data_IF_773966218479
#
_entry.id   IF_773966218479
#
_cell.length_a   1.000
_cell.length_b   1.000
_cell.length_c   1.000
_cell.angle_alpha   90.00
_cell.angle_beta   90.00
_cell.angle_gamma   90.00
#
_symmetry.space_group_name_H-M   'P 1'
#
loop_
_entity.id
_entity.type
_entity.pdbx_description
1 polymer ?
#
# COMPACT_ATOMS: atom_id res chain seq x y z
N UNK A 1 24.73 -19.90 -5.56
CA UNK A 1 23.54 -20.35 -5.79
C UNK A 1 23.44 -19.14 -6.83
N UNK A 2 22.63 -19.25 -7.94
CA UNK A 2 22.04 -18.11 -8.76
C UNK A 2 21.25 -17.12 -8.48
N UNK A 3 21.94 -15.73 -8.15
CA UNK A 3 20.79 -15.10 -7.75
C UNK A 3 19.53 -14.44 -8.21
N UNK A 4 19.61 -15.17 -9.36
CA UNK A 4 17.54 -15.66 -9.65
C UNK A 4 16.95 -16.15 -9.28
N UNK A 5 17.52 -17.03 -8.83
CA UNK A 5 17.02 -18.13 -7.93
C UNK A 5 16.28 -17.70 -6.86
N UNK A 6 17.78 -17.30 -6.14
CA UNK A 6 17.56 -16.54 -4.72
C UNK A 6 16.42 -15.12 -4.47
N UNK A 7 16.27 -14.63 -5.61
CA UNK A 7 15.50 -13.16 -5.66
C UNK A 7 13.95 -14.01 -5.64
N UNK A 8 13.40 -15.11 -6.71
CA UNK A 8 13.09 -15.55 -7.05
C UNK A 8 12.03 -16.45 -5.70
N UNK A 9 12.99 -17.53 -5.22
CA UNK A 9 12.40 -17.57 -3.75
C UNK A 9 11.58 -17.08 -2.79
N UNK A 10 12.77 -15.82 -2.59
CA UNK A 10 12.44 -14.77 -2.01
C UNK A 10 11.04 -14.12 -2.00
N UNK A 11 10.72 -13.60 -3.34
CA UNK A 11 9.36 -13.41 -3.78
C UNK A 11 8.47 -14.07 -3.68
N UNK A 12 8.66 -15.54 -4.08
CA UNK A 12 7.39 -16.49 -3.73
C UNK A 12 7.21 -16.64 -2.13
N UNK A 13 8.32 -16.32 -1.53
CA UNK A 13 7.83 -16.73 0.01
C UNK A 13 6.71 -15.42 0.37
N UNK A 14 7.60 -14.32 -0.37
CA UNK A 14 6.46 -12.97 0.28
C UNK A 14 5.14 -12.59 -0.13
N UNK A 15 4.98 -13.51 -1.58
CA UNK A 15 3.66 -13.02 -2.59
C UNK A 15 2.49 -14.57 -1.10
N UNK A 16 3.76 -15.79 -1.36
CA UNK A 16 2.71 -16.79 -0.44
C UNK A 16 2.52 -16.22 1.27
N UNK A 17 3.07 -15.55 1.93
CA UNK A 17 2.91 -15.44 2.92
C UNK A 17 2.02 -14.23 2.94
N UNK A 18 1.83 -13.08 2.09
CA UNK A 18 1.16 -12.05 2.06
C UNK A 18 -0.76 -12.61 1.64
N UNK A 19 -0.47 -13.88 0.98
CA UNK A 19 -1.96 -14.40 0.15
C UNK A 19 -1.99 -15.57 0.60
N UNK A 20 -1.86 -16.08 1.30
CA UNK A 20 -1.82 -17.54 2.29
C UNK A 20 -2.78 -18.35 1.51
N UNK A 21 -4.32 -17.88 1.56
CA UNK A 21 -5.00 -18.68 1.04
C UNK A 21 -5.81 -18.36 -0.47
N UNK A 22 -4.94 -18.03 -1.33
CA UNK A 22 -4.91 -17.63 -2.47
C UNK A 22 -4.05 -18.21 -3.37
N UNK A 23 -2.92 -17.45 -2.77
CA UNK A 23 -1.39 -18.04 -3.35
C UNK A 23 -1.16 -19.42 -3.84
N UNK A 24 -0.88 -19.94 -4.25
CA UNK A 24 -0.01 -21.50 -4.03
C UNK A 24 0.89 -21.32 -5.36
N UNK A 25 2.34 -21.98 -4.73
CA UNK A 25 3.68 -22.40 -6.09
C UNK A 25 4.10 -23.62 -6.21
N UNK A 26 3.82 -23.77 -7.29
CA UNK A 26 4.36 -25.22 -8.03
C UNK A 26 5.74 -25.06 -7.99
N UNK A 27 6.74 -25.87 -7.27
CA UNK A 27 7.89 -25.93 -7.05
C UNK A 27 8.77 -26.49 -8.48
N UNK A 28 7.87 -27.35 -8.83
CA UNK A 28 8.47 -28.55 -9.99
C UNK A 28 8.56 -28.36 -11.56
N UNK A 29 6.90 -27.09 -11.67
CA UNK A 29 6.77 -26.12 -12.67
C UNK A 29 7.12 -24.97 -12.30
N UNK A 30 7.40 -24.30 -11.71
CA UNK A 30 7.95 -23.00 -11.47
C UNK A 30 7.10 -21.95 -11.86
N UNK A 31 5.34 -22.58 -11.13
CA UNK A 31 4.60 -21.18 -11.78
C UNK A 31 3.80 -21.13 -10.07
N UNK A 32 3.96 -19.75 -10.27
CA UNK A 32 3.12 -19.38 -8.94
C UNK A 32 1.62 -18.71 -9.49
N UNK A 33 0.82 -19.11 -8.64
CA UNK A 33 -0.57 -19.05 -9.34
C UNK A 33 -1.82 -18.16 -8.34
N UNK A 34 -2.30 -17.05 -8.26
CA UNK A 34 -3.27 -16.46 -7.22
C UNK A 34 -4.05 -15.70 -7.92
N UNK A 35 -5.18 -16.60 -7.00
CA UNK A 35 -6.56 -16.30 -7.09
C UNK A 35 -6.88 -14.95 -6.62
N UNK A 36 -7.78 -14.27 -7.84
CA UNK A 36 -8.09 -12.70 -7.35
C UNK A 36 -9.72 -12.95 -6.82
N UNK A 37 -10.39 -11.91 -6.76
CA UNK A 37 -12.02 -11.69 -7.24
C UNK A 37 -12.48 -11.84 -8.12
N UNK A 38 -13.41 -11.69 -8.72
CA UNK A 38 -14.25 -11.99 -10.24
C UNK A 38 -13.87 -12.99 -10.94
N UNK A 39 -13.45 -14.21 -9.95
CA UNK A 39 -12.88 -15.46 -10.79
C UNK A 39 -11.67 -15.12 -11.57
N UNK A 40 -10.89 -14.18 -11.59
CA UNK A 40 -9.89 -14.04 -11.96
C UNK A 40 -8.92 -14.70 -11.46
N UNK A 41 -7.54 -15.72 -12.17
CA UNK A 41 -6.66 -16.40 -11.75
C UNK A 41 -5.62 -15.24 -12.83
N UNK A 42 -4.22 -15.83 -11.83
CA UNK A 42 -2.95 -14.78 -12.46
C UNK A 42 -2.34 -16.14 -12.32
N UNK A 43 -1.58 -16.40 -13.25
CA UNK A 43 -0.55 -17.43 -12.91
C UNK A 43 0.92 -16.89 -13.80
N UNK A 44 1.76 -16.36 -12.96
CA UNK A 44 2.95 -16.21 -12.90
C UNK A 44 4.04 -17.86 -13.15
N UNK A 45 4.73 -17.73 -14.24
CA UNK A 45 5.82 -18.41 -14.85
C UNK A 45 7.34 -18.13 -14.75
N UNK A 46 7.96 -18.46 -13.80
CA UNK A 46 9.15 -18.24 -13.05
C UNK A 46 10.44 -18.99 -14.21
N UNK A 47 11.00 -18.06 -15.10
CA UNK A 47 12.11 -18.40 -15.92
C UNK A 47 13.15 -18.38 -15.52
N UNK A 48 14.36 -19.33 -15.92
CA UNK A 48 15.76 -19.21 -15.22
C UNK A 48 16.63 -17.61 -14.91
N UNK A 49 16.09 -16.52 -15.66
CA UNK A 49 16.36 -15.23 -16.32
C UNK A 49 15.78 -14.03 -15.66
N UNK A 50 14.74 -14.58 -15.06
CA UNK A 50 13.69 -13.60 -14.43
C UNK A 50 14.40 -13.44 -12.65
N UNK A 51 14.86 -12.16 -11.69
CA UNK A 51 14.16 -11.08 -12.81
C UNK A 51 15.24 -10.15 -13.58
N UNK A 52 16.62 -10.48 -13.40
CA UNK A 52 17.64 -9.75 -14.18
C UNK A 52 17.44 -9.39 -15.27
N UNK A 53 16.90 -10.53 -16.54
CA UNK A 53 17.24 -10.83 -17.98
C UNK A 53 15.83 -10.00 -18.27
N UNK A 54 14.50 -11.17 -17.89
CA UNK A 54 13.24 -10.34 -18.30
C UNK A 54 12.31 -10.72 -17.34
N UNK A 55 11.39 -10.09 -17.46
CA UNK A 55 9.89 -10.07 -16.73
C UNK A 55 9.65 -11.55 -16.80
N UNK A 56 8.90 -12.30 -15.44
CA UNK A 56 8.27 -13.63 -15.15
C UNK A 56 6.84 -13.96 -16.27
N UNK A 57 6.99 -15.13 -17.48
CA UNK A 57 5.74 -14.84 -18.33
C UNK A 57 4.68 -15.19 -17.69
N UNK A 58 3.85 -14.58 -17.78
CA UNK A 58 2.36 -14.46 -17.45
C UNK A 58 0.85 -14.95 -17.96
N UNK A 59 -0.13 -16.01 -17.30
CA UNK A 59 -1.41 -15.84 -17.71
C UNK A 59 -2.41 -15.16 -17.02
N UNK A 60 -3.35 -14.43 -17.77
CA UNK A 60 -4.62 -14.31 -16.71
C UNK A 60 -5.80 -14.99 -17.20
N UNK A 61 -6.47 -15.71 -16.50
CA UNK A 61 -7.27 -16.40 -16.74
C UNK A 61 -8.67 -15.25 -15.70
N UNK A 62 -9.66 -15.28 -17.12
CA UNK A 62 -10.98 -14.48 -16.30
C UNK A 62 -11.75 -14.85 -17.42
N UNK A 63 -13.16 -14.76 -17.00
CA UNK A 63 -14.39 -15.46 -17.96
C UNK A 63 -14.49 -14.53 -18.97
N UNK A 64 -15.25 -15.25 -19.78
CA UNK A 64 -14.87 -14.98 -21.24
C UNK A 64 -15.75 -13.54 -21.81
N UNK A 65 -16.48 -13.21 -20.28
CA UNK A 65 -16.87 -11.79 -20.77
C UNK A 65 -16.20 -10.38 -19.69
N UNK A 66 -15.09 -10.73 -19.69
CA UNK A 66 -14.03 -9.93 -19.25
C UNK A 66 -12.60 -9.90 -19.49
N UNK A 67 -13.04 -9.75 -21.32
CA UNK A 67 -11.90 -9.71 -21.67
C UNK A 67 -11.18 -7.56 -22.15
N UNK A 68 -11.99 -6.91 -21.61
CA UNK A 68 -11.57 -5.77 -21.31
C UNK A 68 -10.57 -5.48 -20.12
N UNK A 69 -11.33 -6.49 -18.95
CA UNK A 69 -10.44 -6.35 -17.56
C UNK A 69 -8.72 -7.28 -17.91
N UNK A 70 -9.14 -8.25 -18.60
CA UNK A 70 -7.77 -8.88 -18.90
C UNK A 70 -7.14 -8.18 -19.47
N UNK A 71 -7.09 -7.47 -20.90
CA UNK A 71 -6.71 -6.28 -21.62
C UNK A 71 -6.13 -5.30 -20.68
N UNK A 72 -7.06 -4.42 -19.58
CA UNK A 72 -6.42 -3.48 -18.86
C UNK A 72 -4.96 -4.60 -17.96
N UNK A 73 -5.38 -5.49 -17.11
CA UNK A 73 -4.17 -5.70 -16.38
C UNK A 73 -2.86 -6.32 -17.34
N UNK A 74 -3.58 -6.78 -18.80
CA UNK A 74 -1.71 -7.18 -19.41
C UNK A 74 -1.21 -6.00 -19.56
N UNK A 75 -1.84 -4.73 -20.14
CA UNK A 75 -1.51 -3.49 -19.98
C UNK A 75 -0.17 -2.62 -18.67
N UNK A 76 -1.16 -3.18 -17.92
CA UNK A 76 -0.53 -2.75 -16.56
C UNK A 76 0.96 -3.41 -16.32
N UNK A 77 0.56 -5.03 -16.36
CA UNK A 77 1.71 -5.82 -16.39
C UNK A 77 2.51 -5.34 -16.84
N UNK A 78 3.20 -5.15 -17.97
CA UNK A 78 3.63 -4.81 -19.32
C UNK A 78 4.08 -3.45 -18.64
N UNK A 79 3.67 -2.46 -18.52
CA UNK A 79 4.18 -1.11 -17.87
C UNK A 79 5.15 -1.36 -16.62
N UNK A 80 4.96 -2.14 -15.53
CA UNK A 80 5.38 -2.80 -14.41
C UNK A 80 6.61 -3.31 -14.86
N UNK A 81 6.81 -4.41 -15.73
CA UNK A 81 7.69 -4.82 -16.36
C UNK A 81 8.84 -3.85 -17.09
N UNK A 82 8.45 -2.90 -17.33
CA UNK A 82 9.22 -1.86 -18.23
C UNK A 82 10.20 -0.69 -17.21
N UNK A 83 8.80 -0.50 -15.91
CA UNK A 83 9.30 0.39 -15.03
C UNK A 83 10.37 0.19 -13.77
N UNK A 84 10.21 -1.85 -13.75
CA UNK A 84 10.65 -2.33 -12.85
C UNK A 84 12.01 -3.39 -13.58
N UNK A 85 12.62 -3.21 -14.26
CA UNK A 85 13.28 -3.73 -15.14
C UNK A 85 14.46 -4.41 -14.72
N UNK A 86 14.75 -5.57 -13.77
CA UNK A 86 15.67 -6.49 -12.99
C UNK A 86 15.28 -6.19 -12.23
N UNK A 87 14.39 -6.18 -11.26
CA UNK A 87 13.53 -6.41 -10.00
C UNK A 87 12.38 -7.24 -9.78
N UNK A 88 12.15 -7.98 -8.77
CA UNK A 88 10.79 -8.76 -8.28
C UNK A 88 9.74 -7.93 -8.97
N UNK A 89 8.57 -8.14 -9.11
CA UNK A 89 7.84 -7.27 -9.45
C UNK A 89 6.52 -8.10 -9.19
N UNK A 90 6.10 -9.57 -9.06
CA UNK A 90 4.94 -10.21 -9.11
C UNK A 90 4.08 -9.40 -7.66
N UNK A 91 4.62 -8.66 -7.03
CA UNK A 91 3.26 -8.24 -5.75
C UNK A 91 2.79 -7.27 -6.21
N UNK A 92 3.97 -6.62 -7.28
CA UNK A 92 3.05 -5.05 -8.04
C UNK A 92 2.52 -6.09 -8.53
N UNK A 93 2.37 -6.41 -9.43
CA UNK A 93 1.53 -7.14 -11.04
C UNK A 93 0.13 -7.38 -10.03
N UNK A 94 0.21 -8.64 -8.85
CA UNK A 94 -0.95 -8.71 -7.83
C UNK A 94 -1.95 -7.45 -7.39
N UNK A 95 -0.77 -6.51 -7.06
CA UNK A 95 -1.83 -5.75 -6.44
C UNK A 95 -2.57 -4.56 -7.18
N UNK A 96 -1.57 -4.64 -8.87
CA UNK A 96 -2.70 -3.74 -9.53
C UNK A 96 -3.71 -4.25 -10.29
N UNK A 97 -3.10 -5.52 -10.63
CA UNK A 97 -4.73 -6.47 -10.80
C UNK A 97 -5.64 -6.47 -10.07
N UNK A 98 -5.96 -6.27 -8.49
CA UNK A 98 -6.33 -6.29 -7.48
C UNK A 98 -7.71 -4.76 -8.02
N UNK A 99 -6.51 -4.09 -7.43
CA UNK A 99 -6.74 -2.38 -7.89
C UNK A 99 -7.91 -2.23 -9.14
N UNK A 100 -7.84 -3.01 -10.09
CA UNK A 100 -7.91 -3.09 -11.20
C UNK A 100 -9.02 -3.57 -11.98
N UNK A 101 -9.46 -4.87 -11.00
CA UNK A 101 -10.72 -5.47 -10.43
C UNK A 101 -11.62 -4.84 -9.59
N UNK A 102 -11.13 -4.13 -8.49
CA UNK A 102 -12.12 -3.23 -7.75
C UNK A 102 -12.71 -2.35 -8.44
N UNK A 103 -11.86 -1.51 -9.13
CA UNK A 103 -12.80 -0.59 -10.10
C UNK A 103 -13.68 -1.15 -11.08
N UNK A 104 -13.22 -2.36 -11.69
CA UNK A 104 -14.33 -2.69 -12.50
C UNK A 104 -15.55 -3.04 -11.72
N UNK A 105 -15.40 -3.85 -10.73
CA UNK A 105 -16.99 -4.23 -9.97
C UNK A 105 -17.78 -2.51 -9.36
N UNK A 106 -16.88 -1.78 -9.20
CA UNK A 106 -17.84 -0.56 -8.88
C UNK A 106 -18.21 0.79 -10.05
N UNK A 107 -18.10 -0.23 -11.22
CA UNK A 107 -18.55 0.58 -12.50
C UNK A 107 -19.96 0.04 -12.35
N UNK A 108 -20.81 0.87 -12.46
CA UNK A 108 -22.35 0.61 -12.49
C UNK A 108 -22.86 0.21 -13.91
N UNK A 109 -23.37 -0.82 -14.38
CA UNK A 109 -23.46 -1.73 -16.04
C UNK A 109 -24.43 -0.74 -16.86
N UNK A 110 -23.87 0.53 -16.62
CA UNK A 110 -24.86 1.62 -17.85
C UNK A 110 -23.67 2.68 -18.06
N UNK A 111 -23.15 2.41 -19.17
CA UNK A 111 -22.48 3.50 -20.07
C UNK A 111 -21.30 2.78 -21.15
N UNK A 112 -21.94 1.59 -22.07
CA UNK A 112 -21.48 1.48 -23.46
C UNK A 112 -21.96 2.79 -23.88
N UNK A 113 -20.94 3.85 -25.06
CA UNK A 113 -20.64 4.52 -25.97
C UNK A 113 -20.48 6.34 -25.23
N UNK A 114 -19.77 6.13 -25.28
CA UNK A 114 -19.20 7.67 -25.90
C UNK A 114 -17.83 7.74 -25.81
N UNK A 115 -17.10 8.24 -27.10
CA UNK A 115 -15.42 8.65 -27.17
C UNK A 115 -15.69 10.33 -26.72
N UNK A 116 -14.25 10.55 -26.43
CA UNK A 116 -13.86 11.73 -26.57
C UNK A 116 -14.63 13.33 -26.22
N UNK A 117 -14.00 13.77 -24.81
CA UNK A 117 -13.21 15.37 -24.81
C UNK A 117 -12.95 15.48 -23.43
N UNK A 118 -12.15 15.87 -23.68
CA UNK A 118 -11.62 17.74 -23.10
C UNK A 118 -11.47 17.67 -21.72
N UNK A 119 -10.07 17.83 -21.27
CA UNK A 119 -9.98 18.05 -19.55
C UNK A 119 -10.48 19.44 -19.67
N UNK A 120 -11.31 19.88 -18.85
CA UNK A 120 -11.63 21.23 -18.06
C UNK A 120 -11.61 21.23 -16.35
N UNK A 121 -10.77 21.60 -16.42
CA UNK A 121 -10.34 22.36 -14.82
C UNK A 121 -11.74 22.27 -14.19
N UNK A 122 -12.14 22.04 -13.27
CA UNK A 122 -12.99 22.22 -12.36
C UNK A 122 -12.62 22.11 -11.16
N UNK A 123 -12.37 23.23 -10.72
CA UNK A 123 -12.44 23.63 -9.02
C UNK A 123 -13.05 22.61 -8.11
N UNK A 124 -12.16 21.58 -7.85
CA UNK A 124 -12.34 20.89 -5.80
C UNK A 124 -12.99 21.85 -4.91
N UNK A 125 -14.08 21.43 -5.02
CA UNK A 125 -14.62 22.02 -3.42
C UNK A 125 -13.84 21.60 -2.11
N UNK A 126 -13.43 22.73 -1.66
CA UNK A 126 -12.43 22.28 -0.46
C UNK A 126 -13.21 21.77 0.40
N UNK A 127 -13.47 20.23 0.78
CA UNK A 127 -14.01 19.62 1.71
C UNK A 127 -13.03 20.48 2.76
N UNK A 128 -14.21 21.31 3.76
CA UNK A 128 -13.46 21.68 5.35
C UNK A 128 -13.08 20.45 6.28
N UNK A 129 -11.51 20.44 6.31
CA UNK A 129 -11.47 19.67 7.38
C UNK A 129 -11.89 19.86 8.66
N UNK A 130 -12.47 18.98 9.28
CA UNK A 130 -12.97 18.84 10.76
C UNK A 130 -11.69 20.32 11.80
N UNK A 131 -12.43 21.15 12.25
CA UNK A 131 -11.48 21.54 13.02
C UNK A 131 -10.96 21.01 14.19
N UNK A 132 -9.63 20.97 14.43
CA UNK A 132 -9.13 20.14 15.62
C UNK A 132 -10.18 20.63 17.45
N UNK A 133 -10.63 19.31 17.66
CA UNK A 133 -11.30 18.99 18.69
C UNK A 133 -10.62 17.65 19.54
N UNK A 134 -9.91 19.04 20.57
CA UNK A 134 -9.11 18.50 21.18
C UNK A 134 -10.01 17.78 22.88
N UNK A 135 -10.57 16.57 22.23
CA UNK A 135 -11.50 15.81 23.20
C UNK A 135 -11.30 15.21 24.58
N UNK A 136 -9.57 15.11 24.64
CA UNK A 136 -9.24 14.08 26.06
C UNK A 136 -7.97 14.84 26.49
N UNK A 137 -7.40 15.86 26.30
CA UNK A 137 -6.46 16.32 26.49
C UNK A 137 -4.61 15.69 26.67
N UNK A 138 -5.24 14.28 25.77
CA UNK A 138 -3.92 13.51 25.49
C UNK A 138 -3.11 13.81 24.79
N UNK A 139 -1.50 13.82 24.90
CA UNK A 139 -0.58 14.33 24.15
C UNK A 139 -0.07 13.06 23.19
N UNK A 140 -0.37 12.81 22.12
CA UNK A 140 0.15 11.49 21.57
C UNK A 140 2.11 11.88 20.73
N UNK A 141 2.55 11.09 21.35
CA UNK A 141 4.37 10.45 21.16
C UNK A 141 4.68 10.48 19.57
N UNK A 142 4.13 11.58 18.27
CA UNK A 142 4.83 11.27 17.29
C UNK A 142 6.75 11.53 17.08
N UNK A 143 6.75 10.35 16.27
CA UNK A 143 8.22 9.78 15.74
C UNK A 143 8.45 10.54 14.47
N UNK A 144 8.66 10.68 14.13
CA UNK A 144 9.03 11.35 12.43
C UNK A 144 9.97 10.92 11.72
N UNK A 145 9.89 10.06 10.93
CA UNK A 145 10.96 10.28 9.96
C UNK A 145 11.82 10.92 9.12
N UNK A 146 12.80 10.73 8.75
CA UNK A 146 13.82 11.48 7.69
C UNK A 146 12.74 12.10 6.51
N UNK A 147 13.12 12.84 5.51
CA UNK A 147 11.86 13.49 4.65
C UNK A 147 12.89 12.97 3.11
N UNK A 148 12.46 12.44 2.20
CA UNK A 148 12.75 11.72 0.83
C UNK A 148 11.82 12.80 -0.12
N UNK A 149 12.89 13.54 -0.78
CA UNK A 149 12.64 14.37 -2.25
C UNK A 149 12.84 13.31 -3.38
N UNK A 150 11.92 13.76 -4.32
CA UNK A 150 11.69 13.16 -5.52
C UNK A 150 10.98 13.62 -6.38
N UNK A 151 12.04 14.90 -7.46
CA UNK A 151 11.31 15.71 -8.60
C UNK A 151 10.26 16.34 -7.87
N UNK A 152 11.13 17.32 -6.90
CA UNK A 152 10.20 18.59 -5.86
C UNK A 152 9.46 18.01 -5.10
N UNK A 153 8.58 16.87 -5.02
CA UNK A 153 7.75 16.58 -4.22
C UNK A 153 8.75 15.91 -3.29
N UNK A 154 7.75 16.08 -1.95
CA UNK A 154 8.56 15.87 -0.28
C UNK A 154 7.63 14.78 0.24
N UNK A 155 7.97 13.92 1.01
CA UNK A 155 7.26 12.96 1.72
C UNK A 155 8.19 12.75 3.07
N UNK A 156 7.58 12.84 4.09
CA UNK A 156 7.90 11.96 5.40
C UNK A 156 6.67 11.37 6.08
N UNK A 157 7.16 10.17 6.58
CA UNK A 157 6.67 9.65 7.49
C UNK A 157 6.48 9.60 8.95
N UNK A 158 5.35 9.31 9.44
CA UNK A 158 5.18 9.86 11.15
C UNK A 158 4.66 8.67 11.71
N UNK A 159 4.73 7.81 13.14
CA UNK A 159 3.97 7.51 13.41
C UNK A 159 3.92 7.49 15.02
N UNK A 160 2.87 6.93 16.07
CA UNK A 160 2.37 6.91 17.16
C UNK A 160 1.66 6.34 16.85
N UNK A 161 1.71 5.44 18.90
CA UNK A 161 0.76 4.14 19.45
C UNK A 161 -0.91 5.24 19.59
N UNK A 162 -2.15 4.11 19.34
CA UNK A 162 -2.81 4.65 19.15
C UNK A 162 -3.73 3.28 20.43
N UNK A 163 -4.65 3.70 21.00
CA UNK A 163 -5.15 2.42 22.10
C UNK A 163 -6.49 2.52 21.94
N UNK A 164 -7.32 3.83 21.76
CA UNK A 164 -8.61 3.92 21.96
C UNK A 164 -9.48 4.02 20.67
N UNK A 165 -10.27 3.71 20.50
CA UNK A 165 -11.25 4.53 18.42
C UNK A 165 -11.12 5.78 18.71
N UNK A 166 -10.93 6.23 19.61
CA UNK A 166 -11.15 8.25 19.25
C UNK A 166 -9.35 8.68 18.72
N UNK A 167 -8.43 7.80 19.28
CA UNK A 167 -7.14 7.93 19.13
C UNK A 167 -6.72 8.51 18.25
N UNK A 168 -7.45 8.10 16.88
CA UNK A 168 -6.78 8.09 15.38
C UNK A 168 -7.00 10.06 14.71
N UNK A 169 -8.16 10.07 15.23
CA UNK A 169 -8.41 10.83 15.15
C UNK A 169 -8.29 12.36 15.79
N UNK A 170 -7.88 12.69 16.99
CA UNK A 170 -7.23 13.45 18.09
C UNK A 170 -5.91 13.12 17.42
N UNK A 171 -5.00 12.18 17.41
CA UNK A 171 -3.08 11.98 17.05
C UNK A 171 -3.37 12.73 15.47
N UNK A 172 -4.37 12.49 14.84
CA UNK A 172 -4.04 13.52 13.64
C UNK A 172 -4.20 14.70 13.35
N UNK A 173 -5.23 15.12 14.38
CA UNK A 173 -5.43 16.45 14.85
C UNK A 173 -4.30 17.16 15.59
N UNK A 174 -3.89 16.49 16.47
CA UNK A 174 -2.50 17.32 16.99
C UNK A 174 -1.29 17.27 16.00
N UNK A 175 -0.85 16.05 15.17
CA UNK A 175 -0.26 16.02 14.16
C UNK A 175 -0.35 17.54 12.85
N UNK A 176 -1.38 17.70 12.57
CA UNK A 176 -1.61 19.07 12.00
C UNK A 176 -2.05 20.16 12.75
N UNK A 177 -1.59 20.44 14.20
CA UNK A 177 -1.44 21.40 14.92
C UNK A 177 0.25 22.06 13.81
N UNK A 178 0.80 21.17 13.39
CA UNK A 178 2.24 21.55 12.70
C UNK A 178 1.53 21.69 11.34
N UNK A 179 2.15 23.41 11.08
CA UNK A 179 1.07 24.04 9.80
C UNK A 179 1.96 24.00 8.78
N UNK A 180 3.26 22.96 8.57
CA UNK A 180 3.86 22.58 7.08
C UNK A 180 3.39 21.52 7.07
N UNK A 181 2.96 20.18 7.71
CA UNK A 181 2.34 19.27 7.69
C UNK A 181 0.61 19.58 7.28
N UNK A 182 -0.26 20.40 7.62
CA UNK A 182 -1.53 21.07 7.75
C UNK A 182 -1.35 21.23 5.99
N UNK A 183 -0.44 22.20 5.35
CA UNK A 183 -0.42 22.65 4.19
C UNK A 183 0.32 21.80 3.13
N UNK A 184 0.48 20.37 3.48
CA UNK A 184 0.52 19.25 2.69
C UNK A 184 -0.52 18.76 1.70
N UNK A 185 -0.16 18.69 0.44
CA UNK A 185 -1.16 18.37 -0.30
C UNK A 185 -1.64 17.17 0.06
N UNK A 186 -1.61 15.88 0.74
CA UNK A 186 -2.15 14.65 0.96
C UNK A 186 -0.94 14.49 2.46
N UNK A 187 -2.15 13.48 3.50
CA UNK A 187 -1.57 13.13 4.56
C UNK A 187 -2.10 11.83 4.71
N UNK A 188 -1.93 10.79 3.75
CA UNK A 188 -2.19 9.29 3.95
C UNK A 188 -1.96 9.01 5.12
N UNK A 189 -3.26 8.16 6.06
CA UNK A 189 -3.26 7.28 7.09
C UNK A 189 -3.48 6.10 7.25
N UNK A 190 -2.95 5.23 8.12
CA UNK A 190 -3.66 3.88 8.62
C UNK A 190 -3.16 3.42 9.77
N UNK A 191 -4.17 3.15 10.81
CA UNK A 191 -3.94 2.41 11.73
C UNK A 191 -4.73 0.75 12.01
N UNK A 192 -3.72 0.55 13.19
CA UNK A 192 -4.29 -0.68 13.82
C UNK A 192 -4.56 -0.67 15.27
N UNK A 193 -5.52 -0.97 15.60
CA UNK A 193 -5.68 -0.79 17.48
C UNK A 193 -6.32 -2.22 17.83
N UNK A 194 -5.67 -2.63 18.97
CA UNK A 194 -6.03 -4.24 19.56
C UNK A 194 -6.83 -3.60 20.79
N UNK A 195 -8.56 -3.84 20.94
CA UNK A 195 -8.49 -3.57 21.86
C UNK A 195 -8.98 -4.75 23.28
N UNK A 196 -8.87 -4.39 24.19
CA UNK A 196 -8.52 -5.32 25.27
C UNK A 196 -9.54 -6.60 25.74
N UNK A 197 -10.47 -6.26 24.79
CA UNK A 197 -11.29 -7.35 24.70
C UNK A 197 -11.07 -8.64 23.20
N UNK A 198 -9.82 -8.39 22.99
CA UNK A 198 -9.55 -9.34 21.52
C UNK A 198 -9.98 -8.72 20.33
N UNK A 199 -10.80 -7.57 20.36
CA UNK A 199 -11.15 -6.81 19.18
C UNK A 199 -10.20 -6.28 18.23
N UNK A 200 -9.78 -6.13 16.72
CA UNK A 200 -8.94 -5.43 16.02
C UNK A 200 -10.36 -4.39 15.64
N UNK A 201 -9.48 -3.10 15.77
CA UNK A 201 -10.03 -2.31 15.01
C UNK A 201 -9.01 -1.65 13.81
N UNK A 202 -9.57 -1.18 12.99
CA UNK A 202 -8.05 -0.66 11.88
C UNK A 202 -9.14 -0.06 10.58
N UNK A 203 -8.18 1.12 10.27
CA UNK A 203 -8.88 1.89 9.31
C UNK A 203 -8.29 2.86 8.74
N UNK A 204 -8.12 3.12 7.39
CA UNK A 204 -7.05 3.93 6.29
C UNK A 204 -7.58 4.97 6.09
N UNK A 205 -7.01 6.38 5.30
CA UNK A 205 -7.47 7.19 4.79
C UNK A 205 -6.84 7.72 3.70
N UNK A 206 -7.16 7.72 2.30
CA UNK A 206 -6.17 8.45 0.89
C UNK A 206 -5.65 9.52 1.33
N UNK A 207 -6.13 10.51 1.78
CA UNK A 207 -6.52 12.24 1.54
C UNK A 207 -6.49 12.68 0.58
N UNK A 208 -6.98 11.88 -0.76
CA UNK A 208 -6.80 12.40 -2.18
C UNK A 208 -5.52 11.42 -2.94
N UNK A 209 -4.79 10.70 -2.01
CA UNK A 209 -3.63 10.34 -2.58
C UNK A 209 -4.30 8.56 -2.72
N UNK A 210 -4.93 8.76 -3.80
CA UNK A 210 -5.95 7.21 -4.11
C UNK A 210 -4.94 5.99 -3.93
N UNK A 211 -5.32 4.63 -3.38
CA UNK A 211 -4.85 3.62 -3.08
C UNK A 211 -3.35 4.00 -2.62
N UNK A 212 -3.01 4.41 -1.73
CA UNK A 212 -2.11 4.74 -0.52
C UNK A 212 -2.25 4.46 1.06
N UNK A 213 -4.07 4.37 1.17
CA UNK A 213 -4.40 3.91 2.50
C UNK A 213 -3.84 2.61 2.85
N UNK A 214 -4.86 1.72 2.28
CA UNK A 214 -4.96 0.63 2.00
C UNK A 214 -3.67 -0.17 2.15
N UNK A 215 -2.72 0.69 1.49
CA UNK A 215 -1.14 -0.25 1.40
C UNK A 215 -0.81 -0.29 2.55
N UNK A 216 -0.95 1.35 3.01
CA UNK A 216 0.02 1.52 4.53
C UNK A 216 -0.78 0.73 5.45
N UNK A 217 -2.06 0.52 5.53
CA UNK A 217 -2.61 -0.70 6.62
C UNK A 217 -2.53 -1.73 6.45
N UNK A 218 -2.73 -2.50 5.62
CA UNK A 218 -1.64 -3.77 4.50
C UNK A 218 0.02 -3.96 5.57
N UNK A 219 0.44 -2.95 5.16
CA UNK A 219 1.96 -2.71 5.82
C UNK A 219 1.74 -2.93 7.28
N UNK A 220 0.99 -2.38 8.23
CA UNK A 220 1.13 -2.09 9.67
C UNK A 220 0.60 -3.62 9.62
N UNK A 221 -0.21 -4.42 9.09
CA UNK A 221 -1.15 -6.13 9.37
C UNK A 221 -0.04 -6.74 9.39
N UNK A 222 0.99 -6.66 7.98
CA UNK A 222 2.01 -7.73 7.75
C UNK A 222 3.05 -7.69 8.36
N UNK A 223 3.71 -6.20 9.18
CA UNK A 223 4.33 -6.27 10.07
C UNK A 223 4.11 -6.84 11.46
N UNK A 224 2.78 -7.11 11.61
CA UNK A 224 2.48 -7.11 12.98
C UNK A 224 2.01 -5.68 14.07
N UNK A 225 2.21 -4.90 13.40
CA UNK A 225 2.21 -3.53 14.08
C UNK A 225 0.78 -3.14 14.76
N UNK A 226 0.73 -3.89 16.21
CA UNK A 226 -0.50 -3.65 16.87
C UNK A 226 -0.20 -2.38 17.67
N UNK A 227 -1.78 -1.24 17.56
CA UNK A 227 -1.48 -0.29 18.39
C UNK A 227 -0.78 1.07 17.67
N UNK A 228 -0.39 0.76 16.87
CA UNK A 228 -0.10 1.91 15.73
C UNK A 228 -0.63 2.39 14.92
N UNK A 229 -0.60 3.77 15.01
CA UNK A 229 -0.97 4.72 13.49
C UNK A 229 0.42 5.52 12.83
N UNK A 230 0.05 5.32 11.32
CA UNK A 230 0.98 5.76 10.56
C UNK A 230 0.40 6.80 9.83
N UNK A 231 0.83 7.81 9.37
CA UNK A 231 0.83 8.57 8.58
C UNK A 231 2.19 9.46 7.49
N UNK A 232 1.79 9.04 6.33
CA UNK A 232 2.57 9.60 5.34
C UNK A 232 2.18 10.98 4.79
N UNK A 233 2.65 12.08 5.01
CA UNK A 233 2.64 13.07 4.29
C UNK A 233 3.04 13.58 3.42
N UNK A 234 2.45 13.86 2.12
CA UNK A 234 3.63 14.51 0.69
C UNK A 234 3.15 15.83 0.62
N UNK A 235 4.11 16.33 -0.09
CA UNK A 235 3.89 18.17 -0.29
C UNK A 235 4.13 17.95 -2.27
N UNK A 236 3.34 18.35 -2.61
CA UNK A 236 3.41 17.64 -4.67
C UNK A 236 3.84 18.93 -4.61
N UNK A 237 4.90 18.54 -5.61
CA UNK A 237 6.20 19.58 -6.17
C UNK A 237 5.87 19.76 -7.77
N UNK A 238 4.68 19.84 -8.46
CA UNK A 238 4.16 19.88 -9.60
C UNK A 238 4.34 19.15 -10.31
N UNK A 239 5.73 18.32 -10.21
CA UNK A 239 5.83 17.31 -11.19
C UNK A 239 5.47 15.65 -10.90
N UNK A 240 3.98 15.29 -11.99
CA UNK A 240 4.23 13.99 -12.09
C UNK A 240 4.83 12.89 -11.75
N UNK A 241 4.56 12.18 -10.27
CA UNK A 241 5.54 11.06 -10.12
C UNK A 241 4.89 9.69 -10.65
N UNK A 242 4.13 9.33 -11.13
CA UNK A 242 3.13 8.08 -11.63
C UNK A 242 3.16 7.63 -10.39
N UNK A 243 3.59 5.82 -11.08
CA UNK A 243 3.57 4.85 -9.73
C UNK A 243 4.74 5.28 -8.82
N UNK A 244 5.58 5.76 -8.93
CA UNK A 244 6.91 5.76 -8.24
C UNK A 244 6.64 6.41 -7.08
N UNK A 245 5.68 7.53 -6.94
CA UNK A 245 4.61 7.79 -5.21
C UNK A 245 4.66 7.06 -4.26
N UNK A 246 3.73 5.46 -4.85
CA UNK A 246 3.94 4.82 -4.09
C UNK A 246 4.88 4.02 -3.36
N UNK A 247 5.77 3.86 -4.42
CA UNK A 247 7.36 2.71 -4.23
C UNK A 247 7.48 4.54 -2.94
N UNK A 248 7.81 5.35 -2.81
CA UNK A 248 8.27 6.36 -1.80
C UNK A 248 6.99 6.05 -0.38
N UNK A 249 5.95 5.97 -0.50
CA UNK A 249 5.35 6.22 0.82
C UNK A 249 5.63 4.99 1.24
N UNK A 250 5.11 3.29 0.49
CA UNK A 250 5.93 2.35 1.10
C UNK A 250 7.31 1.74 1.61
N UNK A 251 7.87 2.84 1.24
CA UNK A 251 9.56 2.53 1.53
C UNK A 251 9.95 3.72 2.86
N UNK A 252 9.05 4.61 3.16
CA UNK A 252 9.03 5.29 3.55
C UNK A 252 8.37 4.47 4.95
N UNK A 253 7.30 4.30 4.77
CA UNK A 253 6.15 3.67 6.19
C UNK A 253 6.90 2.16 6.67
N UNK A 254 7.79 1.51 5.66
CA UNK A 254 8.82 0.45 5.97
C UNK A 254 9.62 1.27 6.59
N UNK A 255 10.19 2.12 6.52
CA UNK A 255 11.40 2.21 6.98
C UNK A 255 11.43 2.99 8.37
N UNK A 256 10.70 3.65 8.88
CA UNK A 256 9.92 3.97 9.94
C UNK A 256 9.18 2.76 10.86
N UNK A 257 8.58 2.08 10.21
CA UNK A 257 8.05 0.66 11.04
C UNK A 257 9.03 -0.22 11.88
N UNK A 258 10.11 -0.56 10.78
CA UNK A 258 11.37 -0.99 11.13
C UNK A 258 12.28 -0.61 12.34
N UNK A 259 12.88 0.72 12.20
CA UNK A 259 13.13 1.45 12.88
C UNK A 259 12.33 1.81 14.36
N UNK A 260 10.83 2.27 14.48
CA UNK A 260 10.18 1.98 15.13
C UNK A 260 10.35 0.33 16.15
N UNK A 261 10.11 -0.69 15.77
CA UNK A 261 10.23 -1.59 15.98
C UNK A 261 11.53 -2.66 17.03
N UNK A 262 12.44 -1.51 16.21
CA UNK A 262 14.15 -1.88 16.84
C UNK A 262 14.20 -1.03 18.06
N UNK A 263 13.54 0.21 18.17
CA UNK A 263 13.85 1.47 19.04
C UNK A 263 12.67 0.63 20.72
N UNK A 264 11.95 -0.37 20.27
CA UNK A 264 10.42 -0.20 21.01
C UNK A 264 10.35 -2.06 21.27
N UNK A 265 10.87 -2.70 20.48
CA UNK A 265 10.56 -4.36 20.42
C UNK A 265 11.39 -4.94 21.43
N UNK A 266 12.47 -4.19 22.22
CA UNK A 266 12.53 -4.93 23.75
C UNK A 266 11.87 -4.82 24.49
N UNK A 267 11.30 -3.98 24.76
CA UNK A 267 10.25 -3.72 25.87
C UNK A 267 9.18 -4.69 25.63
N UNK A 268 8.70 -4.97 24.81
CA UNK A 268 7.49 -6.37 24.83
C UNK A 268 7.91 -8.07 25.07
N UNK A 269 9.28 -8.13 24.69
CA UNK A 269 9.91 -9.61 25.34
C UNK A 269 9.79 -9.51 26.53
N UNK A 270 10.55 -7.92 27.06
CA UNK A 270 10.92 -7.94 28.86
C UNK A 270 9.45 -8.69 29.43
N UNK A 271 8.24 -7.62 29.57
CA UNK A 271 7.04 -8.23 29.64
C UNK A 271 6.72 -9.16 29.88
N UNK A 272 6.53 -9.92 28.45
CA UNK A 272 5.99 -11.25 28.44
C UNK A 272 7.09 -11.97 29.70
N UNK A 273 8.06 -12.28 29.73
CA UNK A 273 9.25 -12.70 30.81
C UNK A 273 8.66 -12.75 32.08
N UNK A 274 7.81 -11.58 32.73
CA UNK A 274 7.65 -11.38 33.75
C UNK A 274 6.57 -11.86 34.22
N UNK A 275 5.65 -12.28 33.28
CA UNK A 275 4.63 -13.19 34.32
C UNK A 275 4.38 -14.58 33.98
#
# INVERSE_FOLDING_TARGET
>A
MNENLQQQSDEVFAVTSVFPDVAAFDEKKRILTVKLDCDVELKFILLPNYPFESPPDHRIIAPAFMTELQRKISERFRQNYEDFKGIPVICQCIADAQNIIDEYQREPASEKAKEDHEIEDKQVEVVKRPKAVNLSGQRFNWISGECLEDRKSVFQAHITNVHKKEDPLEALSQLLENGKIARATHNMYAYVIKLPNGIELSDCEDDGEKGAGPKLLHMLKLMNMENQMIVITRWYGGIHLGPDRFRHICNLAREILVAYRKDHGEEVEKKSKKR
#
